data_IF_032477891365
#
_entry.id   IF_032477891365
#
_cell.length_a   1.000
_cell.length_b   1.000
_cell.length_c   1.000
_cell.angle_alpha   90.00
_cell.angle_beta   90.00
_cell.angle_gamma   90.00
#
_symmetry.space_group_name_H-M   'P 1'
#
loop_
_entity.id
_entity.type
_entity.pdbx_description
1 polymer ?
#
# COMPACT_ATOMS: atom_id res chain seq x y z
N UNK A 1 9.08 4.94 56.94
CA UNK A 1 8.17 3.48 56.16
C UNK A 1 7.95 4.22 54.60
N UNK A 2 8.99 3.58 53.32
CA UNK A 2 9.26 4.04 52.67
C UNK A 2 8.23 2.70 51.47
N UNK A 3 6.90 3.31 51.22
CA UNK A 3 6.21 2.14 50.56
C UNK A 3 6.42 2.80 49.22
N UNK A 4 7.36 1.90 48.84
CA UNK A 4 7.64 1.72 47.25
C UNK A 4 6.94 1.00 46.85
N UNK A 5 5.67 1.59 46.41
CA UNK A 5 4.75 0.57 45.46
C UNK A 5 5.72 0.23 44.28
N UNK A 6 5.78 -1.31 44.43
CA UNK A 6 6.42 -1.20 42.69
C UNK A 6 5.29 -0.89 41.64
N UNK A 7 6.12 0.11 41.08
CA UNK A 7 4.58 0.04 39.98
C UNK A 7 4.12 -1.13 38.90
N UNK A 8 2.88 -1.23 38.82
CA UNK A 8 2.27 -2.41 37.83
C UNK A 8 3.07 -2.08 36.93
N UNK A 9 3.71 -3.68 36.54
CA UNK A 9 4.18 -3.45 35.85
C UNK A 9 3.50 -4.69 34.10
N UNK A 10 2.87 -4.07 32.98
CA UNK A 10 2.48 -4.65 32.28
C UNK A 10 3.28 -5.51 31.07
N UNK A 11 3.78 -6.17 31.27
CA UNK A 11 4.60 -6.83 30.00
C UNK A 11 3.99 -7.30 28.84
N UNK A 12 4.19 -6.30 27.78
CA UNK A 12 3.94 -6.30 26.63
C UNK A 12 4.46 -7.23 25.26
N UNK A 13 4.27 -8.33 25.46
CA UNK A 13 4.08 -9.45 24.56
C UNK A 13 3.42 -9.70 23.24
N UNK A 14 3.73 -8.47 22.71
CA UNK A 14 2.50 -8.56 21.22
C UNK A 14 3.37 -9.25 20.05
N UNK A 15 3.03 -10.08 19.50
CA UNK A 15 3.54 -11.20 18.12
C UNK A 15 2.30 -10.63 16.61
N UNK A 16 3.39 -9.90 16.32
CA UNK A 16 2.73 -9.74 14.40
C UNK A 16 3.60 -10.05 13.35
N UNK A 17 3.14 -10.68 12.01
CA UNK A 17 3.66 -11.34 11.29
C UNK A 17 4.57 -10.02 10.13
N UNK A 18 3.92 -8.99 9.90
CA UNK A 18 4.05 -8.37 8.88
C UNK A 18 3.68 -6.64 9.02
N UNK A 19 4.62 -5.86 8.80
CA UNK A 19 4.68 -4.47 9.08
C UNK A 19 4.44 -3.53 7.33
N UNK A 20 4.58 -4.84 6.59
CA UNK A 20 4.35 -4.03 4.93
C UNK A 20 3.08 -4.91 4.28
N UNK A 21 2.56 -4.27 3.78
CA UNK A 21 1.45 -4.99 2.84
C UNK A 21 1.41 -4.46 1.49
N UNK A 22 0.86 -4.59 0.46
CA UNK A 22 0.37 -3.87 -0.97
C UNK A 22 -1.24 -4.19 -1.21
N UNK A 23 -1.91 -2.79 -0.89
CA UNK A 23 -3.04 -2.63 -1.89
C UNK A 23 -3.23 -3.04 -3.16
N UNK A 24 -3.95 -3.75 -3.96
CA UNK A 24 -4.10 -3.77 -5.42
C UNK A 24 -4.94 -3.06 -5.90
N UNK A 25 -4.79 -2.31 -6.98
CA UNK A 25 -5.92 -2.00 -7.89
C UNK A 25 -5.91 -2.60 -8.87
N UNK A 26 -7.34 -2.99 -9.59
CA UNK A 26 -7.31 -3.08 -11.25
C UNK A 26 -8.55 -2.56 -11.90
N UNK A 27 -7.59 -2.01 -12.75
CA UNK A 27 -8.69 -0.84 -13.77
C UNK A 27 -9.09 -1.42 -15.45
N UNK A 28 -9.83 -1.15 -15.89
CA UNK A 28 -10.53 -1.61 -17.40
C UNK A 28 -10.80 -0.84 -18.07
N UNK A 29 -10.26 0.10 -18.80
CA UNK A 29 -11.48 0.65 -19.84
C UNK A 29 -11.39 2.24 -19.06
N UNK A 30 -10.42 2.71 -18.30
CA UNK A 30 -10.77 3.49 -17.51
C UNK A 30 -11.87 3.26 -16.01
N UNK A 31 -12.16 2.27 -15.61
CA UNK A 31 -12.92 1.72 -14.70
C UNK A 31 -12.22 0.54 -13.66
N UNK A 32 -12.63 1.53 -12.35
CA UNK A 32 -12.05 0.21 -11.14
C UNK A 32 -12.79 -0.82 -11.23
N UNK A 33 -12.37 -2.23 -11.58
CA UNK A 33 -13.00 -3.49 -11.27
C UNK A 33 -12.84 -4.19 -10.24
N UNK A 34 -11.80 -4.08 -9.42
CA UNK A 34 -11.37 -4.46 -8.54
C UNK A 34 -10.44 -3.93 -7.47
N UNK A 35 -10.42 -4.02 -5.84
CA UNK A 35 -9.56 -3.56 -4.98
C UNK A 35 -9.20 -4.97 -3.96
N UNK A 36 -7.81 -5.13 -3.33
CA UNK A 36 -7.95 -5.66 -2.84
C UNK A 36 -6.95 -4.98 -1.27
N UNK A 37 -7.44 -5.27 0.19
CA UNK A 37 -7.22 -4.49 1.10
C UNK A 37 -5.84 -5.43 1.81
N UNK A 38 -5.12 -4.86 2.93
CA UNK A 38 -4.32 -5.86 3.93
C UNK A 38 -4.68 -6.23 4.96
N UNK A 39 -4.37 -6.78 5.64
CA UNK A 39 -4.94 -6.99 7.04
C UNK A 39 -3.70 -7.59 8.04
N UNK A 40 -2.99 -6.71 8.73
CA UNK A 40 -2.35 -7.09 9.88
C UNK A 40 -3.19 -7.93 10.90
N UNK A 41 -2.63 -8.91 11.86
CA UNK A 41 -2.99 -9.16 13.20
C UNK A 41 -2.41 -10.03 13.91
N UNK A 42 -2.50 -8.84 15.07
CA UNK A 42 -1.69 -8.62 15.94
C UNK A 42 -2.09 -9.87 17.56
N UNK A 43 -1.46 -10.57 18.11
CA UNK A 43 -1.96 -11.47 19.02
C UNK A 43 -0.99 -11.07 20.16
N UNK A 44 -1.93 -10.47 21.50
CA UNK A 44 -1.63 -10.70 22.69
C UNK A 44 -1.91 -11.49 23.70
N UNK A 45 -1.85 -12.83 23.29
CA UNK A 45 -1.87 -14.09 24.19
C UNK A 45 -0.38 -14.23 24.81
N UNK A 46 0.23 -13.42 25.05
CA UNK A 46 1.47 -13.65 25.88
C UNK A 46 1.83 -12.04 26.59
N UNK A 47 0.85 -11.30 26.55
CA UNK A 47 1.05 -10.14 27.52
C UNK A 47 0.30 -10.57 28.64
N UNK A 48 1.28 -9.59 29.66
CA UNK A 48 1.16 -9.94 31.32
C UNK A 48 0.92 -8.64 32.20
N UNK A 49 0.16 -8.94 33.00
CA UNK A 49 0.48 -7.70 34.05
C UNK A 49 0.60 -8.68 35.97
N UNK A 50 1.31 -7.97 36.44
CA UNK A 50 1.58 -8.63 37.89
C UNK A 50 0.79 -8.43 38.68
N UNK A 51 -0.08 -7.68 38.67
CA UNK A 51 -1.06 -6.98 40.09
C UNK A 51 -2.03 -6.59 40.30
N UNK A 52 -2.59 -6.64 38.41
CA UNK A 52 -4.67 -6.28 38.27
C UNK A 52 -4.40 -6.47 37.00
N UNK A 53 -5.42 -7.50 36.95
CA UNK A 53 -6.15 -7.93 35.98
C UNK A 53 -5.92 -7.19 34.09
N UNK A 54 -5.98 -7.80 33.09
CA UNK A 54 -6.18 -7.10 31.98
C UNK A 54 -7.51 -7.16 31.90
N UNK A 55 -7.96 -6.00 31.22
CA UNK A 55 -9.43 -5.89 30.65
C UNK A 55 -9.52 -5.61 28.65
N UNK A 56 -8.42 -5.09 28.40
CA UNK A 56 -8.13 -4.61 27.48
C UNK A 56 -7.25 -4.85 26.28
N UNK A 57 -7.52 -4.92 25.38
CA UNK A 57 -6.10 -5.17 24.00
C UNK A 57 -6.74 -3.80 23.46
N UNK A 58 -5.74 -3.19 22.48
CA UNK A 58 -6.56 -2.15 21.27
C UNK A 58 -5.08 -2.18 20.21
N UNK A 59 -5.48 -1.46 19.45
CA UNK A 59 -4.73 -1.23 18.46
C UNK A 59 -5.41 -0.11 17.91
N UNK A 60 -4.29 1.45 18.22
CA UNK A 60 -4.77 2.45 17.17
C UNK A 60 -4.24 2.45 15.46
N UNK A 61 -5.14 2.70 14.76
CA UNK A 61 -4.45 2.13 13.21
C UNK A 61 -3.05 3.13 12.30
N UNK A 62 -3.49 4.17 12.94
CA UNK A 62 -2.62 5.67 12.68
C UNK A 62 -3.07 5.92 11.00
N UNK A 63 -4.23 5.38 10.53
CA UNK A 63 -4.95 6.13 9.76
C UNK A 63 -6.15 6.84 9.95
N UNK A 64 -6.16 7.44 10.72
CA UNK A 64 -7.49 8.44 11.38
C UNK A 64 -8.38 7.70 11.78
N UNK A 65 -8.76 6.35 12.05
CA UNK A 65 -9.81 5.55 12.27
C UNK A 65 -9.46 5.71 13.75
N UNK A 66 -10.72 5.56 15.12
CA UNK A 66 -10.82 5.33 16.03
C UNK A 66 -9.85 3.71 16.31
N UNK A 67 -9.60 3.60 17.85
CA UNK A 67 -9.20 2.77 18.26
C UNK A 67 -10.06 1.68 18.28
N UNK A 68 -9.43 0.59 17.79
CA UNK A 68 -9.79 -1.32 17.62
C UNK A 68 -9.70 -1.62 19.39
N UNK A 69 -10.67 -1.78 19.85
CA UNK A 69 -10.86 -2.60 21.30
C UNK A 69 -10.88 -3.68 21.69
N UNK A 70 -10.54 -4.79 22.14
CA UNK A 70 -11.57 -5.58 22.63
C UNK A 70 -10.92 -6.36 23.77
N UNK A 71 -11.99 -7.51 24.40
CA UNK A 71 -12.01 -7.29 25.98
C UNK A 71 -10.87 -8.53 26.10
N UNK A 72 -10.03 -8.63 26.78
CA UNK A 72 -8.81 -9.05 27.06
C UNK A 72 -9.16 -10.72 27.76
N UNK A 73 -10.82 -11.20 28.20
CA UNK A 73 -10.92 -11.92 28.83
C UNK A 73 -12.21 -12.49 27.55
N UNK A 74 -11.51 -11.97 26.17
CA UNK A 74 -12.63 -12.99 25.40
C UNK A 74 -12.12 -13.47 23.91
N UNK A 75 -10.74 -12.36 23.71
CA UNK A 75 -10.10 -12.70 22.53
C UNK A 75 -8.73 -12.05 22.68
N UNK A 76 -7.86 -12.47 22.26
CA UNK A 76 -6.33 -11.91 22.29
C UNK A 76 -5.74 -11.40 21.14
N UNK A 77 -6.72 -11.32 19.66
CA UNK A 77 -6.02 -11.07 18.78
C UNK A 77 -7.11 -10.09 18.29
N UNK A 78 -6.36 -9.27 17.18
CA UNK A 78 -7.27 -7.79 16.55
C UNK A 78 -6.28 -7.83 15.49
N UNK A 79 -7.10 -7.96 14.32
CA UNK A 79 -6.96 -7.57 12.83
C UNK A 79 -7.26 -6.08 12.50
N UNK A 80 -6.40 -5.52 11.84
CA UNK A 80 -6.20 -4.15 11.30
C UNK A 80 -6.24 -3.98 9.76
N UNK A 81 -7.57 -3.79 9.25
CA UNK A 81 -7.30 -3.77 7.93
C UNK A 81 -6.81 -2.17 6.82
N UNK A 82 -6.25 -2.23 6.17
CA UNK A 82 -5.78 -1.54 5.44
C UNK A 82 -6.36 -0.89 3.58
N UNK A 83 -7.02 -0.36 3.31
CA UNK A 83 -7.92 -0.05 2.35
C UNK A 83 -7.03 0.80 1.43
N UNK A 84 -6.00 1.39 1.65
CA UNK A 84 -5.37 2.90 1.32
C UNK A 84 -4.23 2.85 1.83
N UNK A 85 -3.02 3.12 0.74
CA UNK A 85 -1.74 2.79 0.90
C UNK A 85 -1.47 4.25 1.92
N UNK A 86 -0.04 3.86 2.63
CA UNK A 86 0.78 5.03 3.02
C UNK A 86 1.63 5.00 4.23
N UNK A 87 2.17 5.65 4.70
CA UNK A 87 3.14 5.44 6.43
C UNK A 87 2.11 5.93 7.13
N UNK A 88 1.93 4.45 8.55
CA UNK A 88 0.73 4.63 9.47
C UNK A 88 1.69 4.41 10.76
N UNK A 89 2.03 5.79 11.35
CA UNK A 89 2.09 5.44 12.96
C UNK A 89 1.10 4.40 13.62
N UNK A 90 0.85 3.26 13.61
CA UNK A 90 0.45 2.57 14.55
C UNK A 90 0.74 2.52 16.14
N UNK A 91 -0.17 2.07 16.59
CA UNK A 91 -0.04 1.89 18.27
C UNK A 91 -0.75 1.04 18.53
N UNK A 92 -0.42 -0.14 19.51
CA UNK A 92 -1.19 -1.31 19.79
C UNK A 92 -0.32 -1.19 21.34
N UNK A 93 -1.98 -1.69 22.31
CA UNK A 93 -0.88 -1.75 23.76
C UNK A 93 -2.47 -2.35 24.65
N UNK A 94 -2.16 -2.74 25.95
CA UNK A 94 -2.86 -3.27 26.90
C UNK A 94 -3.53 -2.54 28.07
N UNK A 95 -4.53 -2.85 28.51
CA UNK A 95 -4.87 -1.90 29.90
C UNK A 95 -5.59 -2.81 30.90
N UNK A 96 -5.37 -2.55 32.11
CA UNK A 96 -5.97 -3.08 33.46
C UNK A 96 -6.80 -3.15 33.95
N UNK A 97 -7.43 -3.18 34.91
CA UNK A 97 -8.61 -2.85 35.46
C UNK A 97 -8.16 -1.33 36.59
N UNK A 98 -7.50 -1.19 36.69
CA UNK A 98 -7.19 -0.22 37.68
C UNK A 98 -6.77 1.07 36.81
N UNK A 99 -6.53 0.78 35.17
CA UNK A 99 -6.63 1.81 34.20
C UNK A 99 -5.38 2.33 34.06
N UNK A 100 -4.00 1.33 34.17
CA UNK A 100 -2.92 1.18 33.69
C UNK A 100 -2.77 1.04 32.38
N UNK A 101 -2.38 1.36 31.46
CA UNK A 101 -2.18 1.77 29.96
C UNK A 101 -0.89 0.95 29.65
N UNK A 102 -0.35 0.12 28.91
CA UNK A 102 1.05 0.10 28.10
C UNK A 102 0.82 -0.04 26.67
N UNK A 103 2.01 0.73 25.88
CA UNK A 103 1.48 0.63 24.75
C UNK A 103 2.87 1.00 23.77
N UNK A 104 3.04 0.40 22.64
CA UNK A 104 4.09 0.29 22.02
C UNK A 104 3.36 0.85 20.82
N UNK A 105 4.50 1.77 19.70
CA UNK A 105 4.23 2.20 18.81
C UNK A 105 5.02 1.85 17.42
N UNK A 106 4.72 1.20 16.26
CA UNK A 106 5.53 0.33 14.64
C UNK A 106 4.82 1.08 14.13
N UNK A 107 5.86 1.22 12.91
CA UNK A 107 5.56 2.11 11.17
C UNK A 107 5.28 1.26 10.36
N UNK A 108 3.76 0.99 9.96
CA UNK A 108 3.32 0.35 9.13
C UNK A 108 3.34 0.98 8.02
N UNK A 109 4.26 0.19 7.14
CA UNK A 109 4.13 0.59 5.52
C UNK A 109 2.94 -0.40 4.62
N UNK A 110 2.26 0.12 4.07
CA UNK A 110 1.78 0.24 2.98
C UNK A 110 1.75 0.61 1.53
N UNK A 111 2.01 0.07 0.69
CA UNK A 111 2.50 0.33 -0.91
C UNK A 111 1.14 0.07 -1.83
N UNK A 112 0.62 0.59 -2.97
CA UNK A 112 -0.39 0.68 -4.05
C UNK A 112 0.48 0.06 -5.18
N UNK A 113 -0.46 -1.37 -5.68
CA UNK A 113 -0.20 -1.78 -6.84
C UNK A 113 -1.27 -1.36 -7.64
N UNK A 114 -1.27 -0.83 -8.95
CA UNK A 114 -2.28 -0.99 -10.03
C UNK A 114 -2.08 -1.40 -10.98
N UNK A 115 -3.08 -2.37 -11.31
CA UNK A 115 -3.10 -3.15 -12.81
C UNK A 115 -3.87 -2.16 -13.54
N UNK A 116 -3.59 -1.52 -14.50
CA UNK A 116 -4.26 -1.16 -15.24
C UNK A 116 -3.86 -1.58 -16.83
N UNK A 117 -5.30 -1.18 -17.63
CA UNK A 117 -5.36 -2.15 -19.03
C UNK A 117 -6.65 -1.41 -19.97
N UNK A 118 -6.17 -0.78 -20.85
CA UNK A 118 -7.35 -0.28 -21.89
C UNK A 118 -7.29 -0.95 -23.07
N UNK A 119 -8.06 -1.93 -23.83
CA UNK A 119 -8.07 -2.86 -24.82
C UNK A 119 -8.78 -2.12 -25.88
N UNK A 120 -8.31 -2.24 -27.14
CA UNK A 120 -9.16 -1.94 -28.45
C UNK A 120 -9.16 -0.22 -28.83
N UNK A 121 -8.18 0.44 -27.83
CA UNK A 121 -8.57 1.79 -27.75
C UNK A 121 -7.65 3.00 -28.87
N UNK A 122 -8.10 3.95 -29.45
CA UNK A 122 -7.23 4.70 -30.46
C UNK A 122 -6.94 5.62 -29.25
N UNK A 123 -7.26 6.20 -27.97
CA UNK A 123 -7.28 7.23 -27.40
C UNK A 123 -7.55 6.61 -26.04
N UNK A 124 -6.07 6.10 -25.70
CA UNK A 124 -5.53 5.51 -24.31
C UNK A 124 -6.43 6.38 -23.12
N UNK A 125 -6.94 5.95 -21.95
CA UNK A 125 -7.68 6.50 -21.35
C UNK A 125 -5.91 7.15 -19.96
N UNK A 126 -6.37 8.64 -19.80
CA UNK A 126 -5.10 8.51 -18.47
C UNK A 126 -5.40 7.82 -16.93
N UNK A 127 -4.47 7.56 -16.64
CA UNK A 127 -4.33 6.56 -15.22
C UNK A 127 -3.92 7.90 -14.16
N UNK A 128 -5.24 7.79 -13.38
CA UNK A 128 -5.00 8.75 -12.31
C UNK A 128 -4.20 7.92 -10.97
N UNK A 129 -3.30 8.62 -10.37
CA UNK A 129 -2.16 7.70 -9.44
C UNK A 129 -2.20 8.71 -8.33
N UNK A 130 -2.93 8.25 -7.03
CA UNK A 130 -2.91 8.68 -5.70
C UNK A 130 -1.52 8.52 -5.37
N UNK A 131 -0.85 9.61 -5.11
CA UNK A 131 0.36 9.34 -4.48
C UNK A 131 0.34 9.68 -2.91
N UNK A 132 -0.78 10.49 -2.61
CA UNK A 132 -1.01 11.10 -1.40
C UNK A 132 -2.17 10.47 -0.46
N UNK A 133 -2.40 9.90 1.01
CA UNK A 133 -3.00 9.79 1.44
C UNK A 133 -3.07 10.80 2.54
N UNK A 134 -4.37 10.83 3.09
CA UNK A 134 -5.03 12.16 4.43
C UNK A 134 -3.58 11.55 5.44
N UNK A 135 -3.48 12.47 5.83
CA UNK A 135 -2.26 12.29 7.11
C UNK A 135 -0.51 11.63 6.93
N UNK A 136 -0.43 10.95 5.87
CA UNK A 136 0.46 10.46 5.78
C UNK A 136 1.88 11.52 4.48
N UNK A 137 2.91 11.05 4.68
CA UNK A 137 4.05 11.25 3.59
C UNK A 137 3.86 10.92 2.34
N UNK A 138 3.63 11.38 1.12
CA UNK A 138 4.26 11.35 -0.14
C UNK A 138 4.89 10.06 -0.45
N UNK A 139 4.08 9.72 -1.52
CA UNK A 139 4.87 8.58 -2.36
C UNK A 139 6.32 8.63 -2.05
N UNK A 140 7.59 7.81 -1.60
CA UNK A 140 9.13 7.83 -2.29
C UNK A 140 9.67 7.91 -2.99
N UNK A 141 8.92 6.52 -4.20
CA UNK A 141 8.68 6.65 -5.70
C UNK A 141 7.57 6.06 -6.33
N UNK A 142 7.26 6.64 -7.64
CA UNK A 142 6.47 6.02 -8.57
C UNK A 142 7.07 4.96 -9.61
N UNK A 143 7.03 4.29 -9.62
CA UNK A 143 7.45 2.88 -10.56
C UNK A 143 6.39 2.70 -11.75
N UNK A 144 6.48 2.72 -12.66
CA UNK A 144 5.58 2.41 -14.18
C UNK A 144 6.40 1.27 -14.87
N UNK A 145 5.96 0.43 -15.58
CA UNK A 145 5.84 -0.62 -16.25
C UNK A 145 4.91 -1.09 -17.48
N UNK A 146 4.77 0.08 -18.21
CA UNK A 146 3.70 -0.06 -19.17
C UNK A 146 4.41 -0.62 -20.64
N UNK A 147 3.55 -1.57 -21.36
CA UNK A 147 3.28 -1.74 -22.75
C UNK A 147 2.03 -1.59 -23.33
N UNK A 148 2.60 -0.93 -24.82
CA UNK A 148 1.53 -0.69 -25.98
C UNK A 148 1.91 -1.88 -26.72
N UNK A 149 0.58 -2.77 -27.24
CA UNK A 149 0.63 -3.14 -28.17
C UNK A 149 -0.29 -2.85 -29.06
N UNK A 150 0.44 -2.83 -30.55
CA UNK A 150 -0.50 -2.78 -31.50
C UNK A 150 -1.04 -3.85 -32.26
N UNK A 151 -2.18 -4.11 -32.25
CA UNK A 151 -3.00 -5.33 -32.14
C UNK A 151 -3.02 -5.57 -33.85
N UNK A 152 -2.91 -4.99 -34.34
CA UNK A 152 -2.63 -5.50 -36.18
C UNK A 152 -4.37 -5.51 -36.51
N UNK A 153 -4.41 -5.37 -37.93
CA UNK A 153 -6.02 -5.37 -38.33
C UNK A 153 -6.54 -6.88 -38.86
N UNK A 154 -7.89 -7.27 -37.63
CA UNK A 154 -8.05 -8.78 -38.08
C UNK A 154 -8.61 -8.71 -39.28
N UNK A 155 -7.91 -8.72 -40.63
CA UNK A 155 -8.78 -8.18 -41.71
C UNK A 155 -7.88 -8.67 -43.17
N UNK A 156 -6.58 -9.06 -43.18
CA UNK A 156 -6.17 -9.04 -44.17
C UNK A 156 -5.34 -7.53 -44.67
N UNK A 157 -5.59 -6.16 -43.98
CA UNK A 157 -5.05 -5.11 -44.60
C UNK A 157 -3.91 -4.72 -43.82
N UNK A 158 -2.93 -4.52 -44.29
CA UNK A 158 -1.80 -4.44 -43.19
C UNK A 158 -2.07 -3.06 -42.73
N UNK A 159 -1.95 -3.32 -41.24
CA UNK A 159 -1.73 -2.10 -40.32
C UNK A 159 -0.42 -1.48 -40.01
N UNK A 160 -0.66 -0.57 -39.81
CA UNK A 160 0.29 0.61 -39.60
C UNK A 160 0.71 0.77 -37.97
N UNK A 161 2.20 1.16 -38.62
CA UNK A 161 2.95 1.17 -37.17
C UNK A 161 2.41 2.59 -36.62
N UNK A 162 2.34 2.45 -35.18
CA UNK A 162 2.12 3.68 -34.02
C UNK A 162 3.44 4.24 -33.38
N UNK A 163 3.60 5.45 -33.24
CA UNK A 163 4.48 5.65 -31.66
C UNK A 163 3.50 6.00 -31.00
N UNK A 164 4.09 5.50 -29.87
CA UNK A 164 3.36 5.87 -28.16
C UNK A 164 4.10 6.60 -27.34
N UNK A 165 4.02 7.80 -27.07
CA UNK A 165 4.64 8.71 -25.94
C UNK A 165 4.15 8.31 -24.91
N UNK A 166 4.94 7.70 -23.87
CA UNK A 166 4.54 7.57 -22.47
C UNK A 166 4.85 9.05 -21.62
N UNK A 167 3.95 9.61 -20.78
CA UNK A 167 4.67 10.49 -19.79
C UNK A 167 3.87 10.19 -17.76
N UNK A 168 4.70 10.54 -17.22
CA UNK A 168 4.71 10.84 -15.53
C UNK A 168 4.50 11.88 -15.54
N UNK A 169 3.31 12.22 -15.20
CA UNK A 169 2.88 13.54 -15.10
C UNK A 169 2.56 14.11 -13.48
N UNK A 170 3.20 14.74 -12.62
CA UNK A 170 2.30 15.08 -11.07
C UNK A 170 1.16 16.08 -10.97
N UNK A 171 0.68 16.01 -9.92
CA UNK A 171 -0.50 16.94 -9.94
C UNK A 171 -0.83 17.86 -10.70
N UNK A 172 0.62 18.85 -11.05
CA UNK A 172 0.97 19.95 -11.79
C UNK A 172 0.94 20.22 -13.01
N UNK A 173 0.46 19.05 -13.58
CA UNK A 173 1.09 18.49 -14.98
C UNK A 173 2.66 18.89 -15.39
N UNK A 174 3.46 18.60 -14.05
CA UNK A 174 4.97 18.60 -14.27
C UNK A 174 5.35 17.32 -14.62
N UNK A 175 6.31 17.51 -15.96
CA UNK A 175 6.85 15.84 -16.36
C UNK A 175 7.55 15.56 -15.49
N UNK A 176 7.37 14.21 -14.95
CA UNK A 176 8.53 13.27 -14.01
C UNK A 176 9.02 12.00 -14.82
N UNK A 177 8.83 11.41 -15.82
CA UNK A 177 9.16 10.60 -16.53
C UNK A 177 8.60 10.41 -17.76
N UNK A 178 9.18 10.27 -19.26
CA UNK A 178 8.95 10.24 -20.57
C UNK A 178 9.66 9.10 -21.10
N UNK A 179 8.78 8.79 -22.41
CA UNK A 179 9.54 7.32 -23.37
C UNK A 179 8.86 7.45 -24.75
N UNK A 180 9.17 7.15 -25.41
CA UNK A 180 8.80 7.19 -26.95
C UNK A 180 9.06 5.47 -27.69
N UNK A 181 8.10 5.32 -28.01
CA UNK A 181 8.48 4.10 -29.37
C UNK A 181 7.68 4.16 -30.68
N UNK A 182 8.08 3.49 -31.29
CA UNK A 182 7.52 2.75 -32.15
C UNK A 182 6.97 1.72 -32.38
N UNK A 183 6.06 1.34 -32.85
CA UNK A 183 5.68 -0.01 -32.58
C UNK A 183 4.64 -0.92 -33.69
N UNK A 184 5.42 -1.12 -34.46
CA UNK A 184 5.42 -2.24 -36.14
C UNK A 184 3.69 -2.86 -35.57
N UNK A 185 3.11 -3.06 -36.74
CA UNK A 185 1.90 -3.66 -36.73
C UNK A 185 2.30 -5.01 -36.19
N UNK A 186 0.88 -5.72 -35.44
CA UNK A 186 1.23 -6.83 -34.65
C UNK A 186 1.80 -7.00 -33.35
N UNK A 187 2.82 -5.76 -33.12
CA UNK A 187 4.24 -5.82 -32.44
C UNK A 187 3.92 -5.05 -30.64
N UNK A 188 4.29 -4.85 -29.95
CA UNK A 188 3.91 -4.54 -28.68
C UNK A 188 5.70 -4.12 -27.92
N UNK A 189 5.84 -3.15 -27.05
CA UNK A 189 6.75 -2.39 -26.89
C UNK A 189 6.59 -1.75 -25.30
N UNK A 190 7.25 -1.83 -24.35
CA UNK A 190 7.29 -1.19 -23.44
C UNK A 190 8.37 -0.83 -22.43
N UNK A 191 7.54 0.00 -22.10
CA UNK A 191 8.61 1.48 -21.25
C UNK A 191 8.58 1.14 -19.60
N UNK A 192 9.75 1.41 -19.08
CA UNK A 192 10.25 1.07 -17.59
C UNK A 192 10.43 2.76 -17.67
N UNK A 193 9.30 3.32 -16.51
CA UNK A 193 9.70 4.92 -15.80
C UNK A 193 10.05 5.10 -14.16
N UNK A 194 10.45 5.55 -14.24
CA UNK A 194 10.32 5.65 -12.26
C UNK A 194 10.63 7.33 -11.57
N UNK A 195 9.70 7.73 -11.06
CA UNK A 195 9.93 9.51 -10.67
C UNK A 195 9.81 8.73 -8.83
N UNK A 196 10.05 9.73 -8.35
CA UNK A 196 10.10 10.42 -7.01
C UNK A 196 11.06 11.12 -6.06
N UNK A 197 10.81 11.60 -4.88
CA UNK A 197 9.79 11.53 -4.10
C UNK A 197 8.28 12.80 -4.52
N UNK A 198 7.10 12.40 -3.93
CA UNK A 198 6.01 12.77 -4.35
C UNK A 198 6.38 13.97 -3.27
N UNK A 199 5.98 14.99 -3.44
CA UNK A 199 5.45 16.35 -2.92
C UNK A 199 4.28 16.15 -2.40
N UNK A 200 4.19 17.16 -0.83
CA UNK A 200 2.63 17.18 -0.53
C UNK A 200 1.29 18.24 -1.21
N UNK A 201 2.32 18.78 -2.18
CA UNK A 201 1.12 19.46 -3.06
C UNK A 201 1.42 19.55 -4.04
N UNK A 202 1.32 17.98 -4.70
CA UNK A 202 2.17 17.57 -6.23
C UNK A 202 0.47 17.40 -7.12
N UNK A 203 -0.84 16.95 -6.08
CA UNK A 203 -1.67 16.34 -5.83
C UNK A 203 -1.80 14.93 -6.60
N UNK A 204 -2.52 14.18 -7.21
CA UNK A 204 -2.72 13.09 -7.83
C UNK A 204 -1.82 12.90 -9.20
N UNK A 205 -0.90 11.88 -9.20
CA UNK A 205 0.16 11.86 -10.77
C UNK A 205 -1.32 11.22 -11.36
N UNK A 206 -0.23 11.11 -12.62
CA UNK A 206 -1.28 10.99 -13.91
C UNK A 206 0.05 10.19 -14.73
N UNK A 207 0.15 8.77 -14.71
CA UNK A 207 0.08 7.80 -16.23
C UNK A 207 -0.46 8.37 -17.41
N UNK A 208 0.13 9.20 -18.46
CA UNK A 208 -0.82 9.39 -19.97
C UNK A 208 -0.08 8.51 -21.11
N UNK A 209 -0.63 7.94 -22.01
CA UNK A 209 0.33 7.50 -22.88
C UNK A 209 -1.06 8.18 -24.06
N UNK A 210 0.43 8.29 -25.08
CA UNK A 210 -0.25 8.99 -26.23
C UNK A 210 -0.28 8.45 -27.68
N UNK A 211 -1.11 8.25 -28.60
CA UNK A 211 -0.50 7.95 -29.85
C UNK A 211 -0.51 9.06 -31.07
N UNK A 212 0.26 8.67 -31.85
CA UNK A 212 0.85 9.57 -33.13
C UNK A 212 -0.33 9.57 -34.36
N UNK A 213 -1.28 8.63 -34.18
CA UNK A 213 -2.56 8.65 -34.91
C UNK A 213 -4.04 7.62 -34.14
N UNK A 214 -5.11 8.31 -34.28
CA UNK A 214 -6.47 7.99 -34.23
C UNK A 214 -7.11 7.16 -35.06
N UNK A 215 -6.10 5.90 -35.93
CA UNK A 215 -6.84 5.14 -36.85
C UNK A 215 -6.24 3.86 -36.18
N UNK A 216 -5.10 3.35 -35.97
CA UNK A 216 -5.07 2.06 -35.23
C UNK A 216 -5.64 2.09 -33.78
N UNK A 217 -5.63 1.22 -33.55
CA UNK A 217 -6.03 0.39 -32.25
C UNK A 217 -4.94 0.02 -31.54
N UNK A 218 -4.61 -0.09 -30.10
CA UNK A 218 -3.92 -0.46 -29.24
C UNK A 218 -4.53 -1.01 -28.44
N UNK A 219 -3.99 -2.40 -27.60
CA UNK A 219 -4.02 -2.60 -26.43
C UNK A 219 -3.01 -1.68 -24.97
N UNK A 220 -3.38 -1.67 -23.71
CA UNK A 220 -2.19 -0.07 -23.11
C UNK A 220 -2.27 -1.10 -21.92
N UNK A 221 -1.30 -2.12 -21.19
CA UNK A 221 -1.37 -2.91 -19.85
C UNK A 221 -0.10 -1.77 -18.88
N UNK A 222 -0.73 -1.42 -18.10
CA UNK A 222 0.54 -0.54 -17.31
C UNK A 222 0.03 -1.35 -15.82
N UNK A 223 1.30 -1.88 -15.11
CA UNK A 223 1.33 -1.98 -13.74
C UNK A 223 2.50 -0.96 -13.19
N UNK A 224 1.82 -0.26 -12.17
CA UNK A 224 2.33 1.05 -11.39
C UNK A 224 2.38 0.96 -10.14
N UNK A 225 3.52 0.91 -9.70
CA UNK A 225 3.71 0.56 -8.14
C UNK A 225 3.90 1.94 -6.94
N UNK A 226 2.92 2.52 -6.17
CA UNK A 226 3.18 3.50 -5.34
C UNK A 226 4.15 3.11 -3.82
N UNK A 227 5.19 3.59 -4.13
CA UNK A 227 6.22 2.92 -2.92
C UNK A 227 6.44 3.94 -2.18
N UNK A 228 6.29 3.73 -0.32
CA UNK A 228 6.40 4.74 0.18
C UNK A 228 7.99 4.28 0.98
N UNK A 229 8.66 5.45 1.46
CA UNK A 229 9.74 5.16 2.54
C UNK A 229 9.65 3.95 3.22
N UNK A 230 10.83 2.99 2.98
CA UNK A 230 11.24 2.00 4.19
C UNK A 230 11.34 2.79 5.59
N UNK A 231 10.58 2.15 6.55
CA UNK A 231 10.57 2.75 7.82
C UNK A 231 11.18 1.37 8.60
N UNK A 232 12.03 1.81 9.62
CA UNK A 232 12.50 0.73 10.58
C UNK A 232 11.57 0.48 11.45
N UNK A 233 10.53 -0.92 11.13
CA UNK A 233 9.86 -1.53 12.45
C UNK A 233 10.53 -1.90 13.45
N UNK A 234 10.11 -1.43 14.97
CA UNK A 234 10.92 -2.39 15.80
C UNK A 234 10.62 -3.65 15.70
N UNK A 235 12.36 -4.44 16.49
CA UNK A 235 12.35 -5.79 15.92
C UNK A 235 11.41 -6.59 16.73
N UNK A 236 10.32 -7.34 16.37
CA UNK A 236 9.34 -8.50 16.80
C UNK A 236 9.86 -8.83 18.21
N UNK A 237 8.86 -8.66 19.11
CA UNK A 237 8.82 -9.23 20.67
C UNK A 237 9.75 -10.91 20.52
N UNK A 238 8.69 -11.34 19.59
CA UNK A 238 9.04 -12.48 19.85
C UNK A 238 8.18 -12.83 18.39
N UNK A 239 9.22 -14.52 17.85
CA UNK A 239 8.48 -15.28 16.18
C UNK A 239 7.82 -16.39 16.81
N UNK A 240 7.14 -16.28 15.46
CA UNK A 240 6.37 -17.37 15.83
C UNK A 240 6.85 -19.05 16.73
N UNK A 241 7.90 -18.83 15.90
CA UNK A 241 8.88 -20.40 16.16
C UNK A 241 9.40 -20.39 17.91
N UNK A 242 9.59 -18.87 18.48
CA UNK A 242 9.55 -18.58 19.48
C UNK A 242 8.70 -19.59 20.71
N UNK A 243 7.32 -19.24 19.71
CA UNK A 243 6.52 -19.40 20.92
C UNK A 243 6.06 -21.22 20.68
N UNK A 244 6.33 -22.06 20.24
CA UNK A 244 7.03 -23.34 20.21
C UNK A 244 7.77 -24.24 21.79
N UNK A 245 8.46 -23.32 21.61
CA UNK A 245 9.77 -23.56 22.66
C UNK A 245 9.27 -23.43 24.05
N UNK A 246 8.64 -22.43 24.36
CA UNK A 246 8.54 -22.17 25.63
C UNK A 246 7.30 -23.27 26.49
N UNK A 247 6.54 -24.10 25.59
CA UNK A 247 5.56 -25.06 25.54
C UNK A 247 6.02 -26.44 26.50
N UNK A 248 7.16 -26.66 27.12
CA UNK A 248 7.38 -27.46 27.59
C UNK A 248 8.52 -27.51 28.64
#
# INVERSE_FOLDING_TARGET
SDDGGDAEVVDLKVYYDETVGVVEQTWRNGQQTGSQSVTLTFDFARVTSTDDPLVAFFVLPGDGRDEIVTDANQTASIEVEYATHGLYALTYGARTESGVEASEEITVRIDLRIDWQDTGTTNPDDASIRVMTDGTQGAERVEVSSTVANIGNVGGILGRAVSATWELLDGSDGLRATGTAQIADGQEETWEGSSGPAEADDGDWVLRVTLDTDDEQVTVTSIIDVLHAEAESPARPFTSEQSEVDEI
#
